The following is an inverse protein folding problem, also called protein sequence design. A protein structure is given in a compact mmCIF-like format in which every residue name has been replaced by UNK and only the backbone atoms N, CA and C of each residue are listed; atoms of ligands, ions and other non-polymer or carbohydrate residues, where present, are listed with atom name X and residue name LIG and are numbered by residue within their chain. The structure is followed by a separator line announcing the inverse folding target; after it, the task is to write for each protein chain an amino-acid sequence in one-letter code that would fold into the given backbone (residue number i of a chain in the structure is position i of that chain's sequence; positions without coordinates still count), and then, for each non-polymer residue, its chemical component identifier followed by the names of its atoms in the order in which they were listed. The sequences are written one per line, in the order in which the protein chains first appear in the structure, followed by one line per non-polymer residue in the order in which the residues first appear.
data_IF_427119421359
#
_entry.id   IF_427119421359
#
_cell.length_a   1.000
_cell.length_b   1.000
_cell.length_c   1.000
_cell.angle_alpha   90.00
_cell.angle_beta   90.00
_cell.angle_gamma   90.00
#
_symmetry.space_group_name_H-M   'P 1'
#
loop_
_entity.id
_entity.type
_entity.pdbx_description
1 polymer ?
#
# COMPACT_ATOMS: atom_id res chain seq x y z
N UNK A 1 53.73 -0.24 -2.77
CA UNK A 1 53.64 -0.59 -1.87
C UNK A 1 52.73 -2.27 -2.18
N UNK A 2 52.98 -3.19 -1.70
CA UNK A 2 52.15 -4.62 -1.88
C UNK A 2 51.51 -4.57 -0.60
N UNK A 3 49.90 -4.59 -0.77
CA UNK A 3 49.54 -5.39 0.79
C UNK A 3 49.09 -7.34 0.71
N UNK A 4 49.87 -7.70 1.53
CA UNK A 4 49.67 -9.18 1.64
C UNK A 4 48.49 -9.07 2.61
N UNK A 5 47.24 -10.15 1.64
CA UNK A 5 46.36 -10.39 2.57
C UNK A 5 46.14 -11.77 2.78
N UNK A 6 46.21 -12.55 4.04
CA UNK A 6 46.60 -13.97 4.39
C UNK A 6 45.27 -14.39 4.35
N UNK A 7 45.68 -15.79 3.57
CA UNK A 7 44.79 -17.06 3.56
C UNK A 7 44.60 -17.61 4.84
N UNK A 8 43.41 -17.86 5.39
CA UNK A 8 43.04 -18.75 6.09
C UNK A 8 42.58 -20.39 6.09
N UNK A 9 43.17 -21.19 5.56
CA UNK A 9 42.91 -22.76 5.78
C UNK A 9 42.22 -23.08 6.43
N UNK A 10 41.07 -23.61 6.52
CA UNK A 10 39.99 -24.22 7.82
C UNK A 10 39.84 -26.00 7.18
N UNK A 11 40.33 -26.96 8.30
CA UNK A 11 40.73 -28.52 7.52
C UNK A 11 39.42 -29.09 7.36
N UNK A 12 39.62 -29.59 6.62
CA UNK A 12 38.49 -31.21 5.80
C UNK A 12 38.14 -31.82 7.13
N UNK A 13 36.93 -31.93 6.86
CA UNK A 13 36.31 -33.34 7.89
C UNK A 13 35.79 -34.45 7.18
N UNK A 14 36.44 -35.56 7.44
CA UNK A 14 35.79 -36.64 6.43
C UNK A 14 34.40 -37.13 7.07
N UNK A 15 33.56 -37.48 5.94
CA UNK A 15 33.02 -39.43 5.53
C UNK A 15 32.21 -39.70 7.10
N UNK A 16 30.85 -39.66 6.84
CA UNK A 16 29.71 -40.14 7.00
C UNK A 16 29.28 -40.71 5.93
N UNK A 17 28.92 -41.89 5.05
CA UNK A 17 28.36 -43.17 4.35
C UNK A 17 26.85 -43.32 5.08
N UNK A 18 25.67 -43.15 4.72
CA UNK A 18 25.39 -44.63 4.47
C UNK A 18 24.63 -45.00 2.94
N UNK A 19 25.07 -45.98 2.40
CA UNK A 19 24.56 -47.00 1.72
C UNK A 19 22.94 -47.29 2.26
N UNK A 20 22.01 -47.49 1.39
CA UNK A 20 21.20 -48.73 0.78
C UNK A 20 20.27 -48.34 0.02
N UNK A 21 20.16 -48.74 -1.26
CA UNK A 21 19.01 -49.79 -2.16
C UNK A 21 18.06 -48.84 -1.79
N UNK A 22 17.16 -48.64 -2.57
CA UNK A 22 15.74 -48.70 -3.30
C UNK A 22 15.91 -48.93 -4.84
N UNK A 23 15.65 -50.04 -5.91
CA UNK A 23 15.21 -50.28 -7.44
C UNK A 23 14.25 -49.50 -7.39
N UNK A 24 14.03 -48.78 -8.55
CA UNK A 24 12.70 -48.42 -9.26
C UNK A 24 12.44 -49.00 -10.69
N UNK A 25 11.98 -49.43 -10.98
CA UNK A 25 11.52 -50.49 -12.40
C UNK A 25 11.24 -49.43 -13.14
N UNK A 26 12.37 -49.61 -14.01
CA UNK A 26 12.10 -48.88 -15.69
C UNK A 26 10.83 -49.91 -16.30
N UNK A 27 10.22 -49.00 -16.57
CA UNK A 27 8.79 -49.45 -17.25
C UNK A 27 8.91 -48.27 -19.00
N UNK A 28 9.12 -48.71 -20.05
CA UNK A 28 9.11 -47.92 -21.13
C UNK A 28 7.62 -48.57 -21.97
N UNK A 29 7.00 -47.58 -21.84
CA UNK A 29 5.61 -47.86 -22.70
C UNK A 29 5.96 -47.02 -23.97
N UNK A 30 6.20 -47.73 -25.18
CA UNK A 30 6.15 -47.37 -26.32
C UNK A 30 4.43 -47.13 -26.56
N UNK A 31 3.99 -46.01 -26.73
CA UNK A 31 2.61 -46.00 -27.21
C UNK A 31 2.62 -45.33 -28.71
N UNK A 32 2.82 -45.60 -29.78
CA UNK A 32 2.22 -45.55 -31.43
C UNK A 32 0.94 -45.13 -31.44
N UNK A 33 0.37 -43.78 -31.47
CA UNK A 33 -1.38 -43.79 -31.82
C UNK A 33 -1.70 -43.20 -33.33
N UNK A 34 -1.89 -43.59 -33.99
CA UNK A 34 -2.52 -43.11 -35.35
C UNK A 34 -3.36 -42.65 -35.53
N UNK A 35 -3.65 -41.68 -36.39
CA UNK A 35 -4.38 -40.55 -36.71
C UNK A 35 -5.59 -41.39 -37.75
N UNK A 36 -6.48 -40.97 -37.33
CA UNK A 36 -7.68 -41.13 -37.96
C UNK A 36 -9.18 -39.81 -38.31
N UNK A 37 -8.71 -38.87 -38.83
CA UNK A 37 -9.91 -38.19 -39.26
C UNK A 37 -11.79 -38.35 -39.00
N UNK A 38 -11.88 -36.91 -38.28
CA UNK A 38 -13.27 -36.44 -38.90
C UNK A 38 -14.46 -37.04 -37.92
N UNK A 39 -15.01 -35.35 -37.83
CA UNK A 39 -16.67 -35.55 -37.78
C UNK A 39 -16.93 -33.70 -37.58
N UNK A 40 -17.28 -33.41 -38.67
CA UNK A 40 -18.21 -32.11 -37.88
C UNK A 40 -19.61 -32.52 -37.83
N UNK A 41 -19.35 -31.61 -36.51
CA UNK A 41 -20.77 -31.66 -35.69
C UNK A 41 -21.24 -30.49 -35.14
N UNK A 42 -22.09 -29.48 -36.10
CA UNK A 42 -22.53 -27.93 -35.30
C UNK A 42 -23.53 -29.01 -34.42
N UNK A 43 -23.17 -28.64 -33.12
CA UNK A 43 -24.10 -28.66 -32.19
C UNK A 43 -24.83 -26.76 -31.69
N UNK A 44 -26.31 -26.37 -32.20
CA UNK A 44 -26.63 -25.15 -31.90
C UNK A 44 -27.55 -25.23 -30.66
N UNK A 45 -27.00 -24.70 -29.46
CA UNK A 45 -27.77 -24.88 -28.25
C UNK A 45 -27.84 -23.15 -27.74
N UNK A 46 -29.10 -23.16 -27.97
CA UNK A 46 -29.74 -22.27 -27.35
C UNK A 46 -29.80 -21.87 -25.42
N UNK A 47 -28.79 -21.21 -25.06
CA UNK A 47 -29.04 -21.00 -23.40
C UNK A 47 -30.61 -20.17 -23.33
N UNK A 48 -31.09 -20.94 -22.53
CA UNK A 48 -32.35 -20.23 -21.71
C UNK A 48 -32.19 -19.72 -20.24
N UNK A 49 -32.32 -18.44 -20.80
CA UNK A 49 -31.69 -17.23 -19.14
C UNK A 49 -32.82 -17.19 -18.92
N UNK A 50 -33.11 -17.66 -17.02
CA UNK A 50 -33.71 -17.18 -16.25
C UNK A 50 -33.32 -15.51 -15.75
N UNK A 51 -33.89 -14.89 -15.96
CA UNK A 51 -34.24 -13.37 -15.34
C UNK A 51 -34.65 -13.71 -14.17
N UNK A 52 -34.53 -13.29 -13.33
CA UNK A 52 -35.16 -12.90 -11.71
C UNK A 52 -34.51 -11.95 -11.08
N UNK A 53 -34.43 -10.83 -11.40
CA UNK A 53 -33.92 -9.60 -10.88
C UNK A 53 -35.01 -9.18 -9.52
N UNK A 54 -35.20 -9.64 -8.47
CA UNK A 54 -35.86 -9.22 -7.35
C UNK A 54 -35.55 -7.84 -6.86
N UNK A 55 -36.07 -6.56 -7.37
CA UNK A 55 -35.34 -5.94 -6.65
C UNK A 55 -35.99 -5.54 -5.35
N UNK A 56 -35.40 -5.17 -4.14
CA UNK A 56 -35.81 -4.82 -2.92
C UNK A 56 -35.34 -3.24 -3.19
N UNK A 57 -36.39 -2.98 -3.05
CA UNK A 57 -37.16 -1.17 -2.65
C UNK A 57 -36.75 -1.24 -1.39
N UNK A 58 -35.81 -1.03 -0.70
CA UNK A 58 -35.73 -0.75 0.55
C UNK A 58 -34.91 1.09 0.57
N UNK A 59 -36.07 1.98 -0.05
CA UNK A 59 -35.90 3.52 -0.01
C UNK A 59 -35.53 3.97 1.61
N UNK A 60 -34.51 4.37 2.19
CA UNK A 60 -34.47 4.78 2.77
C UNK A 60 -33.98 6.20 2.56
N UNK A 61 -35.32 7.05 3.33
CA UNK A 61 -35.78 8.61 3.10
C UNK A 61 -34.17 9.60 3.96
N UNK A 62 -33.06 9.14 3.15
CA UNK A 62 -31.85 10.22 3.27
C UNK A 62 -32.58 11.53 3.65
N UNK A 63 -32.87 12.24 4.33
CA UNK A 63 -33.43 13.58 4.32
C UNK A 63 -32.23 14.14 4.32
N UNK A 64 -32.48 15.17 3.51
CA UNK A 64 -31.24 16.60 3.17
C UNK A 64 -31.43 17.22 4.53
N UNK A 65 -29.81 17.36 5.23
CA UNK A 65 -29.75 18.25 6.05
C UNK A 65 -29.40 19.66 5.48
N UNK A 66 -30.38 20.05 4.79
CA UNK A 66 -30.00 21.33 4.51
C UNK A 66 -31.42 22.22 5.74
N UNK A 67 -30.79 22.46 6.62
CA UNK A 67 -30.84 23.04 7.87
C UNK A 67 -30.74 24.70 7.78
N UNK A 68 -32.09 25.29 6.75
CA UNK A 68 -32.14 26.77 6.73
C UNK A 68 -31.91 27.20 7.98
N UNK A 69 -30.55 27.70 8.43
CA UNK A 69 -29.90 28.52 9.46
C UNK A 69 -30.59 30.21 8.87
N UNK A 70 -31.76 30.51 9.23
CA UNK A 70 -32.21 32.12 9.27
C UNK A 70 -30.83 32.88 9.49
N UNK A 71 -31.06 33.91 8.44
CA UNK A 71 -29.92 35.18 7.80
C UNK A 71 -29.71 35.89 9.76
N UNK A 72 -28.57 35.79 9.90
CA UNK A 72 -27.64 36.82 10.74
C UNK A 72 -26.74 36.57 10.20
N UNK A 73 -26.00 37.91 9.98
CA UNK A 73 -24.33 38.08 9.58
C UNK A 73 -23.38 37.77 10.87
N UNK A 74 -22.40 38.11 11.15
CA UNK A 74 -21.07 37.85 9.95
C UNK A 74 -20.00 37.44 10.08
N UNK A 75 -19.70 36.83 9.00
CA UNK A 75 -18.16 36.43 8.91
C UNK A 75 -17.10 35.86 9.83
N UNK A 76 -17.86 34.47 10.20
CA UNK A 76 -17.26 33.37 10.94
C UNK A 76 -16.35 32.97 9.60
N UNK A 77 -15.28 32.31 9.59
CA UNK A 77 -14.31 31.61 8.15
C UNK A 77 -13.95 30.81 8.92
N UNK A 78 -14.21 30.34 10.00
CA UNK A 78 -13.71 29.27 11.05
C UNK A 78 -14.58 27.81 10.88
N UNK A 79 -15.62 27.57 10.29
CA UNK A 79 -16.70 26.66 10.58
C UNK A 79 -16.56 25.14 10.07
N UNK A 80 -15.18 24.92 9.14
CA UNK A 80 -14.81 23.21 8.73
C UNK A 80 -14.09 22.23 9.24
N UNK A 81 -13.61 22.53 10.79
CA UNK A 81 -13.14 21.74 11.64
C UNK A 81 -13.12 20.96 12.63
N UNK A 82 -14.81 22.06 13.15
CA UNK A 82 -14.60 22.12 14.03
C UNK A 82 -15.67 20.49 15.40
N UNK A 83 -15.98 20.19 13.99
CA UNK A 83 -16.99 18.53 14.19
C UNK A 83 -16.67 17.25 13.85
N UNK A 84 -15.89 17.71 13.43
CA UNK A 84 -15.45 15.55 13.23
C UNK A 84 -15.47 14.71 14.23
N UNK A 85 -17.24 14.95 14.32
CA UNK A 85 -18.12 13.80 15.41
C UNK A 85 -17.28 12.55 15.33
N UNK A 86 -17.21 11.69 16.20
CA UNK A 86 -16.01 10.64 15.83
C UNK A 86 -16.55 9.27 15.19
N UNK A 87 -17.24 9.48 14.65
CA UNK A 87 -18.32 8.34 14.08
C UNK A 87 -19.18 9.28 12.69
N UNK A 88 -18.59 10.05 11.99
CA UNK A 88 -19.38 10.50 10.94
C UNK A 88 -18.07 10.44 9.92
N UNK A 89 -18.40 10.07 8.41
CA UNK A 89 -17.54 10.01 7.62
C UNK A 89 -17.68 10.83 6.57
N UNK A 90 -16.62 11.47 5.51
CA UNK A 90 -16.95 12.33 4.54
C UNK A 90 -16.96 11.20 3.15
N UNK A 91 -18.32 11.65 2.77
CA UNK A 91 -18.60 10.85 1.13
C UNK A 91 -19.01 11.55 0.12
N UNK A 92 -19.07 11.17 -1.17
CA UNK A 92 -19.23 11.72 -2.30
C UNK A 92 -20.56 11.67 -2.79
N UNK A 93 -21.70 12.46 -3.14
CA UNK A 93 -23.20 11.87 -3.69
C UNK A 93 -22.89 12.36 -5.41
N UNK A 94 -23.70 11.06 -5.91
CA UNK A 94 -24.18 11.23 -7.04
C UNK A 94 -23.70 12.47 -7.75
N UNK A 95 -24.18 13.74 -6.79
CA UNK A 95 -24.34 15.86 -7.53
C UNK A 95 -22.55 15.82 -7.49
N UNK A 96 -21.85 15.20 -7.29
CA UNK A 96 -20.50 15.58 -7.07
C UNK A 96 -20.21 16.31 -5.88
N UNK A 97 -21.25 16.46 -4.86
CA UNK A 97 -21.35 17.25 -3.31
C UNK A 97 -20.74 15.87 -2.39
N UNK A 98 -19.79 16.70 -1.71
CA UNK A 98 -19.51 16.43 -0.59
C UNK A 98 -20.82 16.45 0.65
N UNK A 99 -20.81 15.38 1.59
CA UNK A 99 -21.26 15.47 2.44
C UNK A 99 -20.84 14.36 4.18
N UNK A 100 -21.28 14.80 4.98
CA UNK A 100 -20.67 13.79 6.33
C UNK A 100 -21.81 13.21 6.62
N UNK A 101 -21.64 11.77 6.38
CA UNK A 101 -22.79 10.83 6.81
C UNK A 101 -22.11 9.93 7.51
N UNK A 102 -23.26 9.25 9.07
CA UNK A 102 -22.93 8.40 9.71
C UNK A 102 -21.90 7.16 9.43
N UNK A 103 -20.87 6.49 9.97
CA UNK A 103 -20.38 5.60 10.17
C UNK A 103 -20.73 4.72 9.83
N UNK A 104 -21.49 3.34 9.16
CA UNK A 104 -22.57 2.45 9.76
C UNK A 104 -21.85 0.95 10.11
N UNK A 105 -20.65 1.54 10.20
CA UNK A 105 -19.70 0.24 11.22
C UNK A 105 -18.59 0.75 12.23
N UNK A 106 -18.34 0.23 13.03
CA UNK A 106 -17.49 0.80 14.47
C UNK A 106 -16.25 1.03 13.74
N UNK A 107 -14.87 1.66 14.71
CA UNK A 107 -14.18 2.34 14.56
C UNK A 107 -13.06 0.60 14.00
N UNK A 108 -12.47 0.72 13.24
CA UNK A 108 -11.99 -0.23 12.94
C UNK A 108 -12.39 -1.50 11.78
N UNK A 109 -13.58 -1.01 11.75
CA UNK A 109 -14.52 -1.88 10.93
C UNK A 109 -14.93 -1.05 9.35
N UNK A 110 -15.33 -2.13 8.60
CA UNK A 110 -15.81 -1.29 7.03
C UNK A 110 -17.00 -2.16 6.53
N UNK A 111 -17.89 -1.43 6.28
CA UNK A 111 -19.25 -1.80 5.58
C UNK A 111 -18.97 -2.84 4.60
N UNK A 112 -19.10 -4.22 4.77
CA UNK A 112 -18.98 -4.99 2.76
C UNK A 112 -20.03 -5.67 3.15
N UNK A 113 -20.73 -6.21 1.88
CA UNK A 113 -21.61 -6.97 1.65
C UNK A 113 -23.09 -6.72 3.32
N UNK A 114 -23.40 -5.34 3.53
CA UNK A 114 -24.09 -5.48 5.09
C UNK A 114 -23.78 -6.06 5.96
N UNK A 115 -22.21 -6.40 6.19
CA UNK A 115 -21.61 -6.74 7.34
C UNK A 115 -20.66 -5.82 7.60
N UNK A 116 -20.12 -5.50 8.91
CA UNK A 116 -19.36 -5.60 9.70
C UNK A 116 -17.71 -5.95 9.28
N UNK A 117 -16.58 -6.08 8.81
CA UNK A 117 -15.59 -6.79 8.63
C UNK A 117 -14.58 -6.00 9.28
N UNK A 118 -13.51 -6.94 9.76
CA UNK A 118 -12.41 -5.97 10.03
C UNK A 118 -11.22 -5.56 8.56
N UNK A 119 -10.74 -4.46 8.81
CA UNK A 119 -9.39 -4.15 7.69
C UNK A 119 -8.71 -4.67 7.86
N UNK A 120 -8.46 -5.42 9.11
CA UNK A 120 -6.91 -6.30 8.82
C UNK A 120 -7.67 -7.96 8.37
N UNK A 121 -8.86 -8.18 7.88
CA UNK A 121 -9.10 -9.45 7.81
C UNK A 121 -8.92 -9.65 6.18
N UNK A 122 -8.09 -10.53 5.91
CA UNK A 122 -7.17 -10.80 4.76
C UNK A 122 -8.38 -12.19 4.05
N UNK A 123 -8.86 -12.65 4.44
CA UNK A 123 -10.06 -13.52 3.77
C UNK A 123 -10.91 -13.44 3.08
N UNK A 124 -11.56 -11.76 3.26
CA UNK A 124 -12.43 -10.98 2.51
C UNK A 124 -12.00 -11.07 1.15
N UNK A 125 -11.58 -10.56 0.50
CA UNK A 125 -10.88 -10.09 -0.50
C UNK A 125 -9.68 -11.59 -1.21
N UNK A 126 -9.70 -12.01 -2.50
CA UNK A 126 -8.65 -12.90 -2.80
C UNK A 126 -7.04 -12.42 -2.89
N UNK A 127 -6.53 -13.26 -3.45
CA UNK A 127 -4.95 -13.24 -2.94
C UNK A 127 -4.37 -12.12 -3.83
N UNK A 128 -3.50 -10.88 -3.17
CA UNK A 128 -3.38 -9.97 -4.22
C UNK A 128 -4.12 -9.23 -3.75
N UNK A 129 -5.32 -8.61 -3.40
CA UNK A 129 -6.76 -7.40 -2.88
C UNK A 129 -6.82 -7.30 -1.71
N UNK A 130 -7.49 -6.27 -1.79
CA UNK A 130 -7.28 -5.70 -0.15
C UNK A 130 -8.77 -5.06 -0.38
N UNK A 131 -9.30 -4.04 1.00
CA UNK A 131 -10.60 -4.14 1.21
C UNK A 131 -10.25 -2.84 0.89
N UNK A 132 -10.57 -2.14 -0.29
CA UNK A 132 -10.82 -0.42 -0.62
C UNK A 132 -12.02 0.34 -0.46
N UNK A 133 -12.22 1.66 0.07
CA UNK A 133 -13.35 2.18 0.43
C UNK A 133 -13.22 3.70 -0.51
N UNK A 134 -13.93 3.47 -1.80
CA UNK A 134 -14.21 4.59 -2.62
C UNK A 134 -15.17 5.94 -2.60
N UNK A 135 -15.09 7.16 -2.78
CA UNK A 135 -15.38 8.10 -2.62
C UNK A 135 -17.16 8.14 -2.36
N UNK A 136 -17.79 7.07 -2.28
CA UNK A 136 -19.04 7.15 -2.25
C UNK A 136 -19.54 6.63 -0.60
N UNK A 137 -18.15 5.82 -0.13
CA UNK A 137 -18.45 5.11 0.79
C UNK A 137 -18.61 3.66 0.81
N UNK A 138 -18.67 3.24 -0.38
CA UNK A 138 -18.72 1.87 -0.98
C UNK A 138 -17.78 0.94 -0.31
N UNK A 139 -17.36 -0.16 -0.06
CA UNK A 139 -16.28 -0.86 0.31
C UNK A 139 -16.05 -2.25 -0.59
N UNK A 140 -15.28 -2.02 -1.38
CA UNK A 140 -14.94 -3.02 -2.28
C UNK A 140 -13.69 -3.94 -2.53
N UNK A 141 -13.53 -5.06 -3.06
CA UNK A 141 -12.08 -5.36 -3.24
C UNK A 141 -11.39 -4.43 -4.46
N UNK A 142 -9.70 -4.19 -4.15
CA UNK A 142 -9.21 -3.61 -5.02
C UNK A 142 -7.84 -4.58 -4.60
N UNK A 143 -7.35 -4.26 -6.33
CA UNK A 143 -5.71 -4.73 -6.30
C UNK A 143 -4.80 -3.86 -5.17
N UNK A 144 -4.08 -4.47 -4.73
CA UNK A 144 -2.88 -3.94 -3.66
C UNK A 144 -1.79 -3.26 -4.47
N UNK A 145 -1.44 -2.12 -4.09
CA UNK A 145 -0.31 -0.99 -4.87
C UNK A 145 0.72 -2.23 -5.76
N UNK A 146 1.18 -2.01 -6.78
CA UNK A 146 1.84 -2.68 -7.65
C UNK A 146 1.21 -4.09 -8.29
N UNK A 147 0.41 -4.38 -7.95
CA UNK A 147 -0.66 -5.41 -8.17
C UNK A 147 -2.06 -5.51 -9.65
N UNK A 148 -1.79 -6.10 -10.95
CA UNK A 148 -2.59 -5.98 -11.71
C UNK A 148 -3.62 -6.69 -11.58
N UNK A 149 -4.96 -5.93 -11.98
CA UNK A 149 -6.54 -6.79 -11.82
C UNK A 149 -6.53 -7.11 -13.69
N UNK A 150 -6.75 -8.85 -13.21
CA UNK A 150 -7.05 -9.58 -14.38
C UNK A 150 -8.41 -10.22 -14.21
N UNK A 151 -9.26 -9.55 -15.42
CA UNK A 151 -10.59 -9.85 -15.87
C UNK A 151 -10.86 -11.03 -15.94
N UNK A 152 -10.13 -12.07 -16.33
CA UNK A 152 -10.43 -13.26 -17.04
C UNK A 152 -10.48 -14.32 -15.46
N UNK A 153 -9.49 -14.26 -14.94
CA UNK A 153 -9.34 -14.87 -12.96
C UNK A 153 -9.98 -13.87 -12.12
N UNK A 154 -10.51 -12.87 -12.03
CA UNK A 154 -10.06 -12.10 -11.07
C UNK A 154 -9.87 -12.11 -9.96
N UNK A 155 -8.45 -12.34 -10.14
CA UNK A 155 -7.27 -12.52 -9.35
C UNK A 155 -6.59 -10.72 -9.76
N UNK A 156 -5.69 -10.59 -8.85
CA UNK A 156 -4.61 -9.40 -8.77
C UNK A 156 -3.30 -10.29 -8.64
N UNK A 157 -2.51 -9.64 -9.80
CA UNK A 157 -1.15 -10.48 -9.75
C UNK A 157 -0.16 -9.45 -9.54
N UNK A 158 1.28 -9.50 -9.04
CA UNK A 158 2.03 -8.51 -8.81
C UNK A 158 3.11 -8.35 -10.04
N UNK A 159 3.12 -7.35 -10.07
CA UNK A 159 4.31 -6.76 -11.41
C UNK A 159 5.33 -7.34 -11.13
N UNK A 160 5.91 -7.60 -12.38
CA UNK A 160 6.90 -8.76 -13.02
C UNK A 160 6.95 -10.15 -11.80
N UNK A 161 6.04 -10.09 -11.94
CA UNK A 161 5.70 -12.10 -12.10
C UNK A 161 4.93 -12.43 -12.87
N UNK A 162 4.97 -13.37 -13.34
CA UNK A 162 4.21 -14.34 -14.42
C UNK A 162 2.83 -14.04 -14.74
N UNK A 163 2.02 -14.18 -13.99
CA UNK A 163 0.60 -13.55 -14.14
C UNK A 163 -0.32 -14.43 -15.12
N UNK A 164 -1.03 -13.92 -16.02
CA UNK A 164 -1.49 -14.58 -17.36
C UNK A 164 -0.56 -14.17 -18.21
N UNK A 165 0.46 -14.05 -18.11
CA UNK A 165 1.74 -13.88 -19.12
C UNK A 165 1.87 -15.67 -19.51
N UNK A 166 2.38 -15.44 -20.78
CA UNK A 166 3.00 -17.11 -21.29
C UNK A 166 4.40 -17.45 -20.56
N UNK A 167 5.00 -18.65 -20.65
CA UNK A 167 5.89 -19.13 -20.03
C UNK A 167 6.91 -18.41 -20.27
N UNK A 168 8.05 -18.13 -19.47
CA UNK A 168 9.32 -16.75 -19.88
C UNK A 168 8.60 -15.43 -19.99
N UNK A 169 7.41 -15.04 -19.72
CA UNK A 169 7.01 -13.64 -19.79
C UNK A 169 6.59 -13.09 -18.25
N UNK A 170 6.51 -11.91 -18.15
CA UNK A 170 5.97 -11.62 -17.00
C UNK A 170 5.07 -10.31 -17.04
N UNK A 171 4.43 -9.55 -16.38
CA UNK A 171 3.58 -8.54 -16.48
C UNK A 171 4.65 -7.01 -16.44
N UNK A 172 4.32 -6.13 -17.17
CA UNK A 172 4.96 -4.92 -16.63
C UNK A 172 3.78 -3.89 -17.00
N UNK A 173 4.35 -2.77 -16.14
CA UNK A 173 3.19 -1.45 -16.30
C UNK A 173 4.02 -0.38 -17.74
N UNK A 174 3.53 -0.18 -18.94
CA UNK A 174 4.05 0.76 -19.74
C UNK A 174 3.82 1.87 -19.42
N UNK A 175 4.46 2.93 -19.98
CA UNK A 175 4.71 4.06 -19.68
C UNK A 175 2.91 4.83 -20.37
N UNK A 176 2.33 4.54 -20.71
CA UNK A 176 0.81 4.63 -20.34
C UNK A 176 -0.25 4.26 -19.78
N UNK A 177 0.18 3.36 -19.02
CA UNK A 177 -0.35 2.95 -17.53
C UNK A 177 -1.25 1.30 -18.39
N UNK A 178 -0.72 1.28 -19.62
CA UNK A 178 -1.18 -0.11 -20.16
C UNK A 178 -0.77 -1.31 -19.27
N UNK A 179 -1.03 -2.41 -18.98
CA UNK A 179 -0.36 -3.74 -18.91
C UNK A 179 0.15 -4.39 -19.92
N UNK A 180 1.35 -5.12 -19.74
CA UNK A 180 1.56 -5.76 -21.32
C UNK A 180 2.54 -6.99 -20.85
N UNK A 181 2.55 -7.73 -21.28
CA UNK A 181 3.82 -9.05 -21.05
C UNK A 181 5.32 -8.98 -22.05
N UNK A 182 5.96 -9.09 -20.93
CA UNK A 182 7.09 -8.76 -21.38
C UNK A 182 8.34 -10.14 -21.37
N UNK A 183 8.96 -10.07 -21.88
CA UNK A 183 9.97 -11.07 -21.83
C UNK A 183 10.78 -11.30 -20.44
N UNK A 184 10.84 -12.01 -19.80
CA UNK A 184 11.42 -12.07 -18.64
C UNK A 184 12.91 -12.20 -18.75
N UNK A 185 13.73 -11.39 -18.23
CA UNK A 185 15.08 -11.58 -18.86
C UNK A 185 15.86 -12.77 -17.93
N UNK A 186 15.50 -13.29 -16.90
CA UNK A 186 15.76 -14.65 -16.00
C UNK A 186 15.06 -16.09 -16.51
N UNK A 187 13.53 -15.77 -17.37
CA UNK A 187 12.92 -16.87 -17.86
C UNK A 187 11.92 -17.73 -16.68
N UNK A 188 12.39 -17.59 -16.07
CA UNK A 188 11.54 -17.68 -14.81
C UNK A 188 11.12 -17.00 -13.83
N UNK A 189 9.43 -17.54 -13.27
CA UNK A 189 8.90 -16.65 -12.14
C UNK A 189 9.89 -16.75 -10.71
N UNK A 190 9.85 -15.94 -9.81
CA UNK A 190 10.50 -15.68 -8.85
C UNK A 190 11.90 -15.33 -8.48
N UNK A 191 12.08 -14.85 -9.64
CA UNK A 191 13.52 -14.36 -9.99
C UNK A 191 13.71 -12.84 -10.52
N UNK A 192 14.43 -12.42 -9.80
CA UNK A 192 15.08 -11.05 -10.21
C UNK A 192 16.17 -10.79 -11.26
N UNK A 193 16.04 -10.53 -12.50
CA UNK A 193 17.41 -9.61 -12.91
C UNK A 193 18.14 -8.66 -12.10
N UNK A 194 19.04 -8.92 -12.20
CA UNK A 194 20.66 -7.63 -11.36
C UNK A 194 21.23 -7.09 -12.63
N UNK A 195 20.82 -6.15 -12.85
CA UNK A 195 21.61 -5.06 -13.96
C UNK A 195 23.16 -5.39 -13.87
N UNK A 196 23.47 -5.27 -13.00
CA UNK A 196 25.21 -4.89 -13.24
C UNK A 196 25.74 -6.21 -13.07
N UNK A 197 25.49 -7.05 -12.62
CA UNK A 197 26.06 -8.78 -12.58
C UNK A 197 25.81 -9.62 -13.81
N UNK A 198 24.59 -8.87 -14.49
CA UNK A 198 23.67 -9.80 -15.25
C UNK A 198 23.21 -11.08 -14.58
N UNK A 199 23.09 -11.70 -13.24
CA UNK A 199 22.76 -12.82 -13.01
C UNK A 199 21.12 -12.99 -12.29
N UNK A 200 20.38 -13.92 -12.42
CA UNK A 200 19.30 -14.27 -12.00
C UNK A 200 19.17 -14.21 -10.00
N UNK A 201 18.55 -13.46 -9.37
CA UNK A 201 18.84 -13.92 -7.76
C UNK A 201 17.12 -14.72 -7.65
N UNK A 202 17.06 -15.28 -6.53
CA UNK A 202 15.86 -15.81 -6.15
C UNK A 202 15.10 -14.52 -5.29
N UNK A 203 14.06 -14.16 -5.93
CA UNK A 203 13.06 -13.49 -5.11
C UNK A 203 12.31 -13.62 -3.46
N UNK A 204 12.86 -12.77 -2.86
CA UNK A 204 12.34 -13.04 -1.61
C UNK A 204 11.09 -12.20 -1.14
N UNK A 205 10.69 -10.94 -2.24
CA UNK A 205 9.82 -10.40 -1.97
C UNK A 205 8.66 -10.70 -3.44
N UNK A 206 7.57 -10.26 -3.27
CA UNK A 206 6.42 -10.16 -4.39
C UNK A 206 6.26 -8.97 -5.33
N UNK A 207 6.01 -9.16 -6.84
CA UNK A 207 6.07 -8.06 -7.26
C UNK A 207 7.16 -7.86 -7.93
N UNK A 208 7.08 -6.15 -7.92
CA UNK A 208 8.21 -5.50 -8.75
C UNK A 208 8.71 -4.49 -7.70
N UNK A 209 10.05 -4.41 -8.15
CA UNK A 209 11.16 -4.17 -6.89
C UNK A 209 12.26 -3.04 -7.83
N UNK A 210 11.62 -1.62 -7.64
CA UNK A 210 12.68 -0.83 -8.45
C UNK A 210 14.51 -1.62 -8.14
N UNK A 211 14.99 -1.30 -9.84
CA UNK A 211 16.60 -1.31 -9.40
C UNK A 211 17.28 -0.73 -8.19
N UNK A 212 17.24 0.80 -7.73
CA UNK A 212 17.40 1.33 -6.90
C UNK A 212 17.56 0.90 -5.79
N UNK A 213 16.12 -0.11 -5.53
CA UNK A 213 15.86 -0.79 -3.97
C UNK A 213 16.39 -2.11 -3.94
N UNK A 214 16.91 -2.70 -4.84
CA UNK A 214 17.25 -4.63 -5.02
C UNK A 214 18.14 -4.56 -4.47
N UNK A 215 18.56 -5.11 -3.01
CA UNK A 215 19.05 -5.52 -2.51
C UNK A 215 19.81 -7.07 -2.61
N UNK A 216 20.64 -7.21 -2.86
CA UNK A 216 20.84 -8.64 -3.53
C UNK A 216 22.20 -9.36 -2.48
N UNK A 217 21.65 -10.64 -2.01
CA UNK A 217 22.65 -11.22 -0.98
C UNK A 217 23.45 -12.70 -2.16
N UNK A 218 24.86 -11.93 -2.26
CA UNK A 218 25.47 -12.87 -2.82
C UNK A 218 25.38 -14.07 -2.37
N UNK A 219 25.28 -14.47 -1.46
CA UNK A 219 26.21 -15.82 -0.50
C UNK A 219 25.04 -16.56 -0.76
N UNK A 220 23.38 -15.95 -0.29
CA UNK A 220 22.25 -16.89 -0.49
C UNK A 220 21.83 -17.35 -1.96
N UNK A 221 22.08 -16.38 -2.73
CA UNK A 221 21.58 -16.06 -4.38
C UNK A 221 20.31 -15.65 -3.78
N UNK A 222 20.11 -14.84 -3.18
CA UNK A 222 18.55 -13.95 -3.19
C UNK A 222 18.68 -12.86 -3.60
N UNK A 223 17.31 -12.03 -3.44
CA UNK A 223 17.15 -10.74 -4.06
C UNK A 223 15.93 -10.42 -2.51
N UNK A 224 16.26 -9.07 -2.00
CA UNK A 224 15.50 -8.34 -1.21
C UNK A 224 14.85 -6.74 -1.61
N UNK A 225 13.56 -6.65 -1.27
CA UNK A 225 13.41 -5.42 -1.77
C UNK A 225 13.58 -4.50 -0.36
N UNK A 226 14.56 -3.86 -0.40
CA UNK A 226 15.02 -2.53 1.01
C UNK A 226 14.59 -1.57 0.40
N UNK A 227 13.90 -0.70 1.08
CA UNK A 227 14.43 1.49 1.14
C UNK A 227 15.38 0.99 1.30
N UNK A 228 16.57 1.96 0.68
CA UNK A 228 17.50 2.22 1.28
C UNK A 228 17.51 3.50 1.95
N UNK A 229 17.38 3.11 3.39
CA UNK A 229 17.13 4.09 4.34
C UNK A 229 18.40 4.65 4.58
N UNK A 230 18.16 6.20 3.25
CA UNK A 230 19.52 6.90 3.47
C UNK A 230 19.56 7.42 5.42
N UNK A 231 20.74 6.55 5.56
CA UNK A 231 21.32 6.92 6.81
C UNK A 231 22.27 7.83 6.84
N UNK A 232 21.82 9.17 7.18
CA UNK A 232 22.40 10.15 7.17
C UNK A 232 24.07 10.10 7.34
N UNK A 233 24.69 9.67 6.33
CA UNK A 233 26.08 9.84 6.47
C UNK A 233 27.06 10.35 7.36
N UNK A 234 26.00 11.48 7.46
CA UNK A 234 26.71 12.71 8.72
C UNK A 234 25.99 11.65 10.06
N UNK A 235 27.27 11.74 10.59
CA UNK A 235 26.81 11.16 12.33
C UNK A 235 26.53 12.65 12.71
N UNK A 236 25.52 12.43 13.06
CA UNK A 236 24.70 14.36 13.75
C UNK A 236 25.77 14.64 14.50
N UNK A 237 26.87 15.62 14.76
CA UNK A 237 27.86 15.63 15.45
C UNK A 237 27.33 16.05 16.97
N UNK A 238 27.22 15.09 18.20
CA UNK A 238 26.76 16.03 19.18
C UNK A 238 26.37 17.03 19.80
N UNK A 239 25.20 17.54 19.31
CA UNK A 239 25.07 19.01 18.88
C UNK A 239 25.10 19.65 20.40
N UNK A 240 26.02 20.75 20.98
CA UNK A 240 25.93 21.24 21.90
C UNK A 240 24.63 21.56 22.41
N UNK A 241 24.13 21.19 23.68
CA UNK A 241 23.04 21.77 23.30
C UNK A 241 22.66 23.60 23.51
N UNK A 242 21.51 23.85 22.82
CA UNK A 242 21.24 25.34 23.12
C UNK A 242 21.20 25.97 24.20
N UNK A 243 21.64 27.25 24.77
CA UNK A 243 21.15 27.59 26.58
C UNK A 243 19.81 27.59 26.37
N UNK A 244 18.81 27.67 27.29
CA UNK A 244 17.55 27.60 27.78
C UNK A 244 17.14 28.91 27.21
N UNK A 245 15.79 28.91 26.23
CA UNK A 245 15.12 29.66 25.31
C UNK A 245 15.82 30.09 23.94
N UNK A 246 16.69 29.41 23.64
CA UNK A 246 17.42 29.49 22.36
C UNK A 246 17.44 28.22 21.83
N UNK A 247 17.14 27.84 20.06
CA UNK A 247 17.06 27.10 19.64
C UNK A 247 18.09 26.95 18.29
N UNK A 248 18.51 25.64 17.50
CA UNK A 248 19.56 26.03 16.61
C UNK A 248 18.83 25.71 15.47
N UNK A 249 19.30 27.07 14.42
CA UNK A 249 18.83 26.64 13.12
C UNK A 249 19.62 26.18 12.22
N UNK A 250 18.99 25.66 11.16
CA UNK A 250 20.02 24.96 10.41
C UNK A 250 21.34 25.19 9.58
N UNK A 251 21.99 26.36 9.81
CA UNK A 251 23.76 26.76 9.75
C UNK A 251 24.38 26.17 11.08
N UNK A 252 23.25 25.59 12.01
CA UNK A 252 23.51 25.43 13.40
C UNK A 252 24.01 26.02 14.11
N UNK A 253 23.51 27.40 14.38
CA UNK A 253 23.83 28.79 15.49
C UNK A 253 22.36 28.71 15.96
N UNK A 254 22.74 28.68 17.85
CA UNK A 254 21.34 29.28 18.70
C UNK A 254 21.08 30.27 18.66
N UNK A 255 19.51 30.76 18.05
CA UNK A 255 19.06 31.56 18.28
C UNK A 255 17.62 31.94 19.04
N UNK A 256 17.30 32.54 19.34
CA UNK A 256 16.11 33.19 20.16
C UNK A 256 15.18 32.63 19.42
N UNK A 257 14.52 31.92 20.00
CA UNK A 257 12.84 31.38 19.56
C UNK A 257 11.91 32.75 20.51
N UNK A 258 11.47 33.39 19.84
CA UNK A 258 10.25 34.56 19.84
C UNK A 258 8.83 33.97 19.52
N UNK A 259 7.87 34.28 20.56
CA UNK A 259 6.74 33.14 20.64
C UNK A 259 5.73 34.67 20.24
N UNK A 260 5.53 34.65 18.92
CA UNK A 260 4.10 35.64 18.43
C UNK A 260 2.93 34.75 18.43
N UNK A 261 2.01 35.72 19.49
CA UNK A 261 0.26 35.44 19.22
C UNK A 261 -0.24 35.73 17.74
N UNK A 262 -0.79 34.89 17.31
CA UNK A 262 -1.23 34.83 15.76
C UNK A 262 -2.58 35.41 16.54
N UNK A 263 -3.39 35.84 15.39
CA UNK A 263 -4.85 35.87 15.37
C UNK A 263 -5.80 35.14 15.36
N UNK A 264 -5.13 33.96 15.74
CA UNK A 264 -5.96 32.72 15.81
C UNK A 264 -6.58 32.51 17.15
N UNK A 265 -7.65 32.55 17.49
CA UNK A 265 -8.98 32.89 19.00
C UNK A 265 -9.15 31.25 19.41
N UNK A 266 -8.65 30.89 20.25
CA UNK A 266 -9.63 29.70 20.85
C UNK A 266 -10.32 29.70 21.92
N UNK A 267 -11.87 30.00 22.38
CA UNK A 267 -12.81 30.35 23.47
C UNK A 267 -11.90 29.15 24.64
N UNK A 268 -11.48 29.91 25.63
CA UNK A 268 -10.84 29.10 26.69
C UNK A 268 -12.25 28.50 27.30
N UNK A 269 -12.92 27.04 27.68
CA UNK A 269 -13.65 26.52 28.01
C UNK A 269 -13.63 26.12 29.43
N UNK A 270 -12.49 26.37 29.64
CA UNK A 270 -11.87 25.72 30.89
C UNK A 270 -10.57 26.67 32.28
N UNK A 271 -10.78 27.97 31.60
CA UNK A 271 -9.94 28.98 32.25
C UNK A 271 -7.69 28.36 32.04
N UNK A 272 -8.01 27.20 31.27
CA UNK A 272 -6.36 26.79 31.12
C UNK A 272 -6.30 26.98 29.40
N UNK A 273 -5.16 28.02 28.88
CA UNK A 273 -5.11 27.65 26.95
C UNK A 273 -4.93 26.26 26.53
N UNK A 274 -5.58 25.60 25.78
CA UNK A 274 -4.64 24.30 24.95
C UNK A 274 -3.56 24.23 24.95
N UNK A 275 -2.67 23.42 24.63
CA UNK A 275 -1.27 23.41 24.39
C UNK A 275 -0.81 23.81 22.74
N UNK A 276 0.03 24.92 22.79
CA UNK A 276 0.33 25.50 21.44
C UNK A 276 -0.25 27.22 21.38
N UNK A 277 -1.34 27.65 22.93
CA UNK A 277 -1.82 28.69 22.74
C UNK A 277 -1.57 29.60 23.98
N UNK A 278 -1.60 30.70 23.78
CA UNK A 278 -0.89 31.60 25.10
C UNK A 278 -2.29 32.33 25.42
N UNK A 279 -2.63 32.78 26.61
CA UNK A 279 -3.49 33.48 27.05
C UNK A 279 -3.02 35.50 26.20
N UNK A 280 -3.42 35.96 25.82
CA UNK A 280 -2.86 37.35 25.64
C UNK A 280 -4.05 38.28 26.98
N UNK A 281 -3.14 40.11 27.29
CA UNK A 281 -3.63 40.69 28.14
C UNK A 281 -4.97 40.83 28.33
N UNK A 282 -6.13 40.41 27.73
CA UNK A 282 -7.54 40.77 27.33
C UNK A 282 -8.07 38.85 27.99
N UNK A 283 -7.07 38.23 28.26
CA UNK A 283 -7.53 36.49 28.89
C UNK A 283 -7.57 35.54 28.12
N UNK A 284 -7.66 36.13 26.33
CA UNK A 284 -8.61 34.85 25.60
C UNK A 284 -7.11 34.08 24.86
N UNK A 285 -7.28 32.97 24.86
CA UNK A 285 -5.96 32.07 24.53
C UNK A 285 -5.68 32.31 23.19
N UNK A 286 -4.84 33.03 22.32
CA UNK A 286 -4.32 33.00 21.20
C UNK A 286 -3.21 31.89 20.84
N UNK A 287 -3.33 31.29 19.60
CA UNK A 287 -2.36 30.13 18.56
C UNK A 287 -1.01 30.92 19.10
N UNK A 288 0.23 30.31 19.33
CA UNK A 288 1.51 31.33 19.58
C UNK A 288 2.40 30.04 18.16
N UNK A 289 2.98 31.00 17.18
CA UNK A 289 4.00 30.77 16.22
C UNK A 289 5.14 31.32 17.06
N UNK A 290 6.03 30.36 17.09
CA UNK A 290 7.57 30.51 16.80
C UNK A 290 8.38 31.09 15.88
N UNK A 291 8.84 31.87 15.68
CA UNK A 291 9.53 32.48 15.05
C UNK A 291 10.69 32.60 15.39
N UNK A 292 11.88 32.15 14.11
CA UNK A 292 13.08 32.59 14.94
C UNK A 292 13.86 33.77 14.25
N UNK A 293 14.71 34.72 15.47
CA UNK A 293 15.34 35.98 15.13
C UNK A 293 16.95 35.75 14.57
#
# INVERSE_FOLDING_TARGET
MRMHIALILIPSRAGVEPDSSAKIPTTSATTTFASTNGINTTATTNAIVPDNTTAINNETEIKPVLSKHNNDTPSDNNFLFRRIIKEEWFVKNSTDAGSCVPRPCPIGELMFEKKCINITDNTVCNEGQMLYVDFTGLVHCDCKPNFIYDPWSGNCFALGDQGYCNFGQHLVMGANGTVNCEKNPCYLNGYAFHNDTKICYRKMFRGFCDEGFLIVHEVNRTAECGAIVAHSIFDLPTMRSCNGGTIRDYTGTCREQFTVPVSSFYPVMYGQCPLGFMKDPQGDCRKIHKLFG
#
